data_IF_585667725183
#
_entry.id   IF_585667725183
#
_cell.length_a   1.000
_cell.length_b   1.000
_cell.length_c   1.000
_cell.angle_alpha   90.00
_cell.angle_beta   90.00
_cell.angle_gamma   90.00
#
_symmetry.space_group_name_H-M   'P 1'
#
loop_
_entity.id
_entity.type
_entity.pdbx_description
1 polymer ?
#
# COMPACT_ATOMS: atom_id res chain seq x y z
N UNK A 1 10.87 28.33 23.22
CA UNK A 1 10.62 28.27 21.55
C UNK A 1 9.46 27.31 20.43
N UNK A 2 8.85 27.40 20.46
CA UNK A 2 7.74 26.22 20.03
C UNK A 2 8.47 25.22 18.88
N UNK A 3 8.52 24.43 18.85
CA UNK A 3 8.15 23.39 17.80
C UNK A 3 6.97 22.41 17.84
N UNK A 4 6.07 22.99 17.52
CA UNK A 4 4.67 22.30 17.00
C UNK A 4 5.05 21.48 16.11
N UNK A 5 5.09 20.68 15.15
CA UNK A 5 4.73 19.98 14.62
C UNK A 5 3.99 20.52 12.80
N UNK A 6 4.68 21.19 12.49
CA UNK A 6 4.08 21.25 11.21
C UNK A 6 3.16 20.97 10.53
N UNK A 7 2.06 20.45 11.36
CA UNK A 7 0.58 19.89 10.53
C UNK A 7 0.33 20.75 9.48
N UNK A 8 0.12 21.13 8.27
CA UNK A 8 -0.43 21.73 7.46
C UNK A 8 -1.31 22.47 7.83
N UNK A 9 -1.07 24.09 7.93
CA UNK A 9 -1.67 25.07 8.28
C UNK A 9 -2.86 25.47 7.43
N UNK A 10 -3.51 24.10 7.10
CA UNK A 10 -4.69 24.17 6.59
C UNK A 10 -5.51 24.93 6.96
N UNK A 11 -6.06 26.04 6.83
CA UNK A 11 -6.69 27.04 7.61
C UNK A 11 -7.57 25.94 7.61
N UNK A 12 -8.82 25.60 8.46
CA UNK A 12 -9.68 25.02 8.89
C UNK A 12 -11.24 25.57 8.25
N UNK A 13 -11.26 26.33 7.78
CA UNK A 13 -12.51 26.98 6.36
C UNK A 13 -11.84 26.48 4.93
N UNK A 14 -10.97 25.93 4.59
CA UNK A 14 -10.34 25.51 3.22
C UNK A 14 -10.28 23.65 3.18
N UNK A 15 -10.48 23.20 4.50
CA UNK A 15 -10.71 21.71 4.59
C UNK A 15 -11.45 21.04 3.85
N UNK A 16 -12.52 21.42 3.79
CA UNK A 16 -13.92 20.82 2.58
C UNK A 16 -13.74 20.98 1.26
N UNK A 17 -12.78 21.84 0.94
CA UNK A 17 -12.49 21.76 -0.47
C UNK A 17 -11.08 20.99 -0.65
N UNK A 18 -10.25 20.97 -0.01
CA UNK A 18 -9.04 19.95 0.17
C UNK A 18 -9.78 18.42 0.01
N UNK A 19 -10.57 17.96 0.90
CA UNK A 19 -11.08 17.04 0.93
C UNK A 19 -11.46 16.34 -0.36
N UNK A 20 -12.46 17.35 -1.07
CA UNK A 20 -13.09 17.22 -2.26
C UNK A 20 -11.77 16.60 -3.63
N UNK A 21 -11.09 18.10 -3.11
CA UNK A 21 -10.04 17.78 -4.18
C UNK A 21 -9.15 16.54 -4.00
N UNK A 22 -8.90 16.18 -2.79
CA UNK A 22 -7.95 15.09 -2.47
C UNK A 22 -8.24 13.81 -2.84
N UNK A 23 -9.80 13.28 -2.89
CA UNK A 23 -10.02 12.58 -2.96
C UNK A 23 -10.12 12.19 -4.57
N UNK A 24 -10.32 13.02 -5.29
CA UNK A 24 -10.44 13.24 -6.90
C UNK A 24 -9.12 13.21 -7.00
N UNK A 25 -8.18 13.84 -6.81
CA UNK A 25 -6.64 13.08 -6.89
C UNK A 25 -5.88 12.29 -7.26
N UNK A 26 -6.99 11.13 -5.42
CA UNK A 26 -6.45 10.06 -5.71
C UNK A 26 -6.68 9.16 -6.58
N UNK A 27 -8.41 9.30 -6.75
CA UNK A 27 -8.86 8.67 -7.74
C UNK A 27 -8.28 8.15 -9.11
N UNK A 28 -8.04 10.21 -9.40
CA UNK A 28 -7.21 10.21 -10.72
C UNK A 28 -5.89 9.54 -11.33
N UNK A 29 -5.22 9.21 -9.77
CA UNK A 29 -4.07 8.76 -9.65
C UNK A 29 -4.19 7.00 -9.65
N UNK A 30 -5.18 6.63 -9.18
CA UNK A 30 -5.75 4.78 -9.41
C UNK A 30 -5.68 4.71 -10.82
N UNK A 31 -6.91 5.63 -11.87
CA UNK A 31 -6.75 5.15 -12.99
C UNK A 31 -5.85 5.85 -13.92
N UNK A 32 -4.88 6.24 -13.40
CA UNK A 32 -3.28 6.77 -14.32
C UNK A 32 -2.37 5.04 -13.92
N UNK A 33 -3.00 5.33 -12.61
CA UNK A 33 -2.01 3.91 -12.33
C UNK A 33 -2.39 2.71 -13.25
N UNK A 34 -3.94 2.12 -13.10
CA UNK A 34 -4.62 1.37 -13.99
C UNK A 34 -4.03 1.14 -15.27
N UNK A 35 -4.01 2.72 -16.13
CA UNK A 35 -3.62 2.52 -17.56
C UNK A 35 -2.29 2.63 -17.89
N UNK A 36 -1.43 3.45 -16.58
CA UNK A 36 -0.06 2.70 -17.38
C UNK A 36 0.41 1.13 -17.25
N UNK A 37 -0.78 0.66 -16.08
CA UNK A 37 -0.44 -1.62 -15.87
C UNK A 37 -0.86 -1.68 -17.34
N UNK A 38 -2.34 -1.57 -18.19
CA UNK A 38 -2.39 -1.95 -19.46
C UNK A 38 -1.48 -1.17 -20.58
N UNK A 39 -0.43 -0.16 -20.46
CA UNK A 39 0.29 -0.09 -21.52
C UNK A 39 1.62 -0.92 -20.74
N UNK A 40 2.11 -1.78 -19.71
CA UNK A 40 2.68 -2.27 -19.83
C UNK A 40 2.51 -3.77 -20.20
N UNK A 41 1.67 -4.07 -20.01
CA UNK A 41 0.79 -5.41 -20.27
C UNK A 41 0.59 -5.57 -22.33
N UNK A 42 0.39 -4.34 -22.53
CA UNK A 42 0.58 -4.43 -23.76
C UNK A 42 2.14 -4.81 -24.32
N UNK A 43 2.89 -3.91 -23.74
CA UNK A 43 4.40 -4.02 -24.13
C UNK A 43 4.88 -5.33 -24.12
N UNK A 44 4.64 -5.76 -22.99
CA UNK A 44 4.87 -7.56 -22.39
C UNK A 44 4.56 -8.51 -23.03
N UNK A 45 3.57 -8.03 -24.19
CA UNK A 45 2.90 -9.10 -25.48
C UNK A 45 3.78 -8.64 -26.61
N UNK A 46 4.16 -7.54 -27.10
CA UNK A 46 4.64 -7.32 -28.16
C UNK A 46 6.04 -7.75 -28.19
N UNK A 47 6.76 -7.75 -27.04
CA UNK A 47 8.15 -7.47 -26.60
C UNK A 47 8.80 -8.86 -26.20
N UNK A 48 7.75 -9.60 -24.93
CA UNK A 48 8.50 -11.15 -24.22
C UNK A 48 7.73 -12.24 -24.69
N UNK A 49 8.48 -13.45 -24.89
CA UNK A 49 8.05 -14.55 -25.34
C UNK A 49 8.46 -15.30 -24.10
N UNK A 50 8.31 -16.76 -24.68
CA UNK A 50 7.44 -17.72 -23.28
C UNK A 50 7.20 -17.77 -22.43
N UNK A 51 8.40 -18.23 -20.95
CA UNK A 51 8.21 -17.90 -19.80
C UNK A 51 7.88 -16.65 -19.13
N UNK A 52 8.90 -15.58 -19.23
CA UNK A 52 8.86 -14.56 -19.20
C UNK A 52 7.65 -13.74 -19.74
N UNK A 53 6.85 -13.31 -20.83
CA UNK A 53 5.69 -13.40 -20.99
C UNK A 53 4.50 -14.15 -20.36
N UNK A 54 4.34 -15.32 -19.82
CA UNK A 54 3.50 -16.03 -18.86
C UNK A 54 3.43 -14.98 -17.76
N UNK A 55 4.91 -15.07 -17.35
CA UNK A 55 4.69 -14.34 -15.63
C UNK A 55 4.60 -13.07 -15.88
N UNK A 56 4.85 -12.49 -16.61
CA UNK A 56 4.73 -10.95 -16.47
C UNK A 56 3.43 -10.45 -16.89
N UNK A 57 2.21 -11.64 -17.69
CA UNK A 57 1.15 -11.33 -17.72
C UNK A 57 0.72 -11.23 -16.92
N UNK A 58 0.59 -12.49 -15.99
CA UNK A 58 0.11 -13.07 -14.71
C UNK A 58 -0.10 -12.12 -13.37
N UNK A 59 1.35 -11.52 -13.59
CA UNK A 59 1.71 -10.57 -12.57
C UNK A 59 1.03 -9.12 -12.89
N UNK A 60 1.07 -8.51 -14.20
CA UNK A 60 0.51 -7.41 -14.65
C UNK A 60 -0.79 -7.43 -14.33
N UNK A 61 -2.02 -8.97 -14.65
CA UNK A 61 -3.12 -8.74 -14.86
C UNK A 61 -3.72 -8.96 -13.25
N UNK A 62 -2.89 -9.57 -12.32
CA UNK A 62 -3.34 -9.01 -10.98
C UNK A 62 -3.18 -8.16 -10.64
N UNK A 63 -1.85 -7.24 -10.52
CA UNK A 63 -2.13 -5.81 -10.20
C UNK A 63 -3.32 -4.99 -10.87
N UNK A 64 -3.92 -5.21 -12.39
CA UNK A 64 -4.98 -4.20 -12.63
C UNK A 64 -5.98 -4.64 -11.83
N UNK A 65 -6.31 -5.96 -11.82
CA UNK A 65 -7.19 -6.61 -11.05
C UNK A 65 -7.50 -5.55 -9.14
N UNK A 66 -6.13 -5.40 -8.58
CA UNK A 66 -5.50 -4.55 -7.10
C UNK A 66 -6.15 -3.38 -7.75
N UNK A 67 -5.85 -2.79 -8.59
CA UNK A 67 -6.19 -0.97 -8.94
C UNK A 67 -7.27 -1.05 -8.93
N UNK A 68 -7.90 -1.98 -9.99
CA UNK A 68 -9.98 -2.04 -9.78
C UNK A 68 -10.40 -1.89 -8.75
N UNK A 69 -10.31 -3.13 -8.16
CA UNK A 69 -10.53 -3.05 -6.32
C UNK A 69 -10.64 -2.02 -5.37
N UNK A 70 -9.64 -1.11 -5.17
CA UNK A 70 -8.98 -0.15 -4.92
C UNK A 70 -10.05 1.32 -5.57
N UNK A 71 -10.32 1.44 -6.52
CA UNK A 71 -10.76 2.01 -7.52
C UNK A 71 -12.28 2.01 -7.04
N UNK A 72 -12.81 1.11 -6.94
CA UNK A 72 -13.89 0.91 -6.31
C UNK A 72 -14.57 1.66 -4.53
N UNK A 73 -13.38 0.69 -4.01
CA UNK A 73 -13.02 0.69 -2.52
C UNK A 73 -13.26 2.51 -2.46
N UNK A 74 -12.25 3.24 -3.40
CA UNK A 74 -12.34 5.52 -3.48
C UNK A 74 -13.82 5.67 -3.18
N UNK A 75 -14.48 5.02 -4.58
CA UNK A 75 -15.48 5.50 -5.03
C UNK A 75 -16.63 5.14 -3.88
N UNK A 76 -16.52 3.87 -3.40
CA UNK A 76 -17.39 3.68 -2.15
C UNK A 76 -17.33 4.36 -0.80
N UNK A 77 -15.80 4.35 -0.33
CA UNK A 77 -15.55 5.55 0.50
C UNK A 77 -16.54 7.15 0.06
N UNK A 78 -16.00 7.74 -1.10
CA UNK A 78 -16.57 9.08 -1.39
C UNK A 78 -18.12 8.98 -1.36
N UNK A 79 -19.04 8.04 -1.65
CA UNK A 79 -19.95 8.02 -1.89
C UNK A 79 -20.34 7.63 -0.10
N UNK A 80 -19.47 7.18 0.65
CA UNK A 80 -20.32 7.47 2.11
C UNK A 80 -19.76 8.58 2.97
N UNK A 81 -18.91 9.22 2.63
CA UNK A 81 -19.13 10.84 3.27
C UNK A 81 -19.54 11.52 2.69
N UNK A 82 -20.21 11.36 1.37
CA UNK A 82 -21.42 12.78 1.00
C UNK A 82 -22.37 11.81 1.85
N UNK A 83 -23.07 10.47 2.25
CA UNK A 83 -24.07 10.56 3.36
C UNK A 83 -23.61 10.91 4.28
N UNK A 84 -22.70 10.61 5.00
CA UNK A 84 -22.61 11.57 6.49
C UNK A 84 -22.28 12.96 6.38
N UNK A 85 -22.45 13.51 5.36
CA UNK A 85 -22.31 15.27 5.38
C UNK A 85 -23.63 15.32 5.18
N UNK A 86 -24.13 14.49 3.97
CA UNK A 86 -25.65 14.87 3.71
C UNK A 86 -27.13 14.97 5.05
N UNK A 87 -26.59 13.70 5.59
CA UNK A 87 -27.14 13.34 6.97
C UNK A 87 -26.83 14.54 7.94
N UNK A 88 -25.78 14.59 8.34
CA UNK A 88 -25.20 15.22 9.37
C UNK A 88 -24.97 16.76 9.13
N UNK A 89 -25.36 17.59 8.55
CA UNK A 89 -24.82 18.89 8.05
C UNK A 89 -26.26 19.61 8.56
N UNK A 90 -27.11 19.29 8.64
CA UNK A 90 -28.28 20.04 8.69
C UNK A 90 -28.60 21.34 7.89
N UNK A 91 -28.26 22.53 8.45
CA UNK A 91 -28.51 23.68 7.54
C UNK A 91 -27.54 24.34 7.08
N UNK A 92 -26.48 23.61 7.51
CA UNK A 92 -24.82 24.02 7.33
C UNK A 92 -24.66 23.69 5.61
N UNK A 93 -23.61 24.12 4.85
CA UNK A 93 -22.69 24.14 3.68
C UNK A 93 -22.07 22.57 4.28
N UNK A 94 -21.75 22.11 3.60
CA UNK A 94 -21.02 20.81 3.31
C UNK A 94 -19.52 21.44 3.50
N UNK A 95 -18.91 22.27 3.38
CA UNK A 95 -17.61 22.88 3.48
C UNK A 95 -18.21 23.03 4.91
N UNK A 96 -18.71 23.55 5.77
CA UNK A 96 -18.75 24.07 7.08
C UNK A 96 -18.66 22.80 7.95
N UNK A 97 -19.68 21.97 7.43
CA UNK A 97 -19.56 20.57 7.53
C UNK A 97 -17.95 19.92 8.02
N UNK A 98 -17.24 19.75 7.22
CA UNK A 98 -15.97 19.25 7.24
C UNK A 98 -14.86 19.93 7.98
N UNK A 99 -15.47 21.06 8.07
CA UNK A 99 -14.49 22.71 9.38
C UNK A 99 -15.08 22.07 10.26
N UNK A 100 -16.10 21.97 11.12
CA UNK A 100 -16.28 21.62 12.10
C UNK A 100 -16.23 20.17 12.65
N UNK A 101 -15.90 19.35 11.51
CA UNK A 101 -15.44 17.94 11.99
C UNK A 101 -13.99 17.99 11.56
N UNK A 102 -13.01 18.73 11.54
CA UNK A 102 -11.18 18.81 11.13
C UNK A 102 -10.60 17.71 11.48
N UNK A 103 -10.63 17.18 12.49
CA UNK A 103 -9.97 15.76 12.76
C UNK A 103 -10.40 14.29 12.13
N UNK A 104 -11.76 14.52 11.54
CA UNK A 104 -12.03 13.64 11.02
C UNK A 104 -11.73 13.77 9.41
N UNK A 105 -11.73 14.91 8.82
CA UNK A 105 -11.57 15.35 7.67
C UNK A 105 -9.65 15.85 7.41
N UNK A 106 -9.57 15.34 8.23
CA UNK A 106 -8.00 15.23 8.36
C UNK A 106 -7.70 14.24 7.95
N UNK A 107 -8.04 13.01 8.69
CA UNK A 107 -7.82 12.05 8.81
C UNK A 107 -8.49 11.09 7.37
N UNK A 108 -9.19 11.82 6.70
CA UNK A 108 -9.56 11.38 5.27
C UNK A 108 -8.66 11.85 4.43
N UNK A 109 -8.22 12.88 4.13
CA UNK A 109 -7.35 13.42 3.43
C UNK A 109 -5.62 12.92 3.62
N UNK A 110 -5.34 12.40 4.83
CA UNK A 110 -4.14 11.94 5.02
C UNK A 110 -4.06 10.84 4.25
N UNK A 111 -5.52 9.69 4.76
CA UNK A 111 -5.44 8.49 4.11
C UNK A 111 -5.78 8.05 2.72
N UNK A 112 -6.49 9.27 2.02
CA UNK A 112 -6.33 9.31 0.83
C UNK A 112 -5.41 9.41 -0.31
N UNK A 113 -4.01 10.68 0.49
CA UNK A 113 -2.83 10.66 -0.03
C UNK A 113 -1.85 9.15 0.14
N UNK A 114 -2.66 8.80 1.10
CA UNK A 114 -1.26 7.42 1.56
C UNK A 114 -2.02 6.02 0.22
N UNK A 115 -3.20 6.35 -0.28
CA UNK A 115 -3.27 5.20 -1.20
C UNK A 115 -3.25 5.79 -2.63
N UNK A 116 -2.91 6.98 -2.44
CA UNK A 116 -2.87 7.72 -3.53
C UNK A 116 -1.52 7.23 -4.39
N UNK A 117 -0.70 7.72 -3.55
CA UNK A 117 1.16 7.63 -3.55
C UNK A 117 1.08 5.86 -3.51
N UNK A 118 0.43 5.33 -2.56
CA UNK A 118 0.58 3.62 -3.10
C UNK A 118 0.08 3.13 -4.03
N UNK A 119 -0.52 3.69 -4.62
CA UNK A 119 -0.95 3.16 -6.33
C UNK A 119 0.23 3.75 -7.31
N UNK A 120 0.84 4.83 -7.15
CA UNK A 120 1.95 5.22 -8.03
C UNK A 120 2.89 3.99 -7.77
N UNK A 121 3.81 4.18 -6.40
CA UNK A 121 4.43 3.23 -6.18
C UNK A 121 4.42 1.66 -6.60
N UNK A 122 3.05 1.09 -6.06
CA UNK A 122 2.93 -0.09 -6.70
C UNK A 122 3.34 -0.53 -8.33
N UNK A 123 2.70 0.59 -9.22
CA UNK A 123 3.18 0.94 -10.80
C UNK A 123 4.81 0.86 -10.82
N UNK A 124 5.38 1.30 -9.89
CA UNK A 124 6.59 1.82 -10.51
C UNK A 124 7.13 0.20 -10.28
N UNK A 125 6.89 0.02 -8.75
CA UNK A 125 7.36 -1.60 -8.81
C UNK A 125 7.23 -2.53 -9.45
N UNK A 126 6.09 -2.77 -9.92
CA UNK A 126 5.74 -3.67 -11.23
C UNK A 126 6.61 -3.58 -12.64
N UNK A 127 6.49 -2.36 -12.59
CA UNK A 127 7.46 -1.91 -13.81
C UNK A 127 8.90 -2.34 -13.87
N UNK A 128 9.82 -1.93 -12.92
CA UNK A 128 10.56 -2.33 -12.44
C UNK A 128 10.97 -3.99 -12.27
N UNK A 129 9.60 -4.30 -11.93
CA UNK A 129 9.52 -6.30 -12.46
C UNK A 129 9.81 -6.70 -13.41
N UNK A 130 8.68 -5.89 -14.58
CA UNK A 130 8.59 -6.43 -15.76
C UNK A 130 9.77 -6.28 -16.61
N UNK A 131 10.63 -5.26 -16.72
CA UNK A 131 11.86 -4.97 -17.08
C UNK A 131 12.82 -5.68 -16.35
N UNK A 132 12.87 -6.82 -15.42
CA UNK A 132 14.36 -7.35 -14.75
C UNK A 132 15.18 -6.24 -13.75
N UNK A 133 14.26 -5.49 -13.71
CA UNK A 133 15.32 -4.40 -12.76
C UNK A 133 14.99 -4.13 -11.52
N UNK A 134 13.85 -5.06 -11.13
CA UNK A 134 12.86 -5.02 -10.02
C UNK A 134 12.95 -6.17 -9.11
N UNK A 135 12.70 -6.36 -7.95
CA UNK A 135 12.45 -7.66 -7.33
C UNK A 135 10.68 -8.17 -6.76
N UNK A 136 10.25 -9.40 -7.00
CA UNK A 136 9.32 -9.65 -6.71
C UNK A 136 9.18 -8.96 -5.22
N UNK A 137 10.03 -9.73 -4.28
CA UNK A 137 9.71 -9.18 -3.18
C UNK A 137 9.21 -7.69 -2.98
N UNK A 138 10.11 -6.69 -3.82
CA UNK A 138 9.54 -5.17 -3.51
C UNK A 138 7.86 -5.09 -4.16
N UNK A 139 7.51 -5.79 -5.36
CA UNK A 139 6.06 -5.47 -5.84
C UNK A 139 5.04 -6.23 -4.55
N UNK A 140 5.60 -7.28 -3.90
CA UNK A 140 4.94 -7.81 -2.88
C UNK A 140 5.23 -7.00 -1.41
N UNK A 141 6.06 -6.20 -1.15
CA UNK A 141 5.60 -5.49 -0.37
C UNK A 141 5.18 -4.22 -0.46
N UNK A 142 4.97 -3.51 -1.87
CA UNK A 142 4.16 -2.14 -2.17
C UNK A 142 2.33 -2.66 -2.26
N UNK A 143 2.38 -4.12 -2.70
CA UNK A 143 0.91 -4.73 -2.60
C UNK A 143 0.46 -5.14 -1.39
N UNK A 144 1.07 -4.92 -0.44
CA UNK A 144 0.51 -5.15 0.85
C UNK A 144 0.08 -3.41 1.46
N UNK A 145 1.39 -2.72 1.43
CA UNK A 145 1.32 -1.25 1.87
C UNK A 145 0.18 -0.61 1.09
N UNK A 146 0.02 -0.63 0.03
CA UNK A 146 -1.27 0.13 -0.44
C UNK A 146 -2.51 -0.46 0.21
N UNK A 147 -2.41 -1.87 0.34
CA UNK A 147 -4.07 -2.81 0.98
C UNK A 147 -4.10 -1.92 2.61
N UNK A 148 -3.26 -1.67 3.43
CA UNK A 148 -3.13 -0.91 4.29
C UNK A 148 -3.21 0.50 4.52
N UNK A 149 -2.91 1.18 3.28
CA UNK A 149 -3.45 2.36 2.90
C UNK A 149 -5.25 2.44 3.02
N UNK A 150 -5.45 1.53 1.98
CA UNK A 150 -6.82 1.62 2.00
C UNK A 150 -7.64 0.70 3.43
N UNK A 151 -7.21 0.36 3.94
CA UNK A 151 -7.66 -0.23 5.19
C UNK A 151 -8.02 1.33 6.11
N UNK A 152 -6.70 1.89 5.95
CA UNK A 152 -6.73 3.15 6.97
C UNK A 152 -8.01 4.25 6.65
N UNK A 153 -8.44 3.76 5.03
CA UNK A 153 -9.02 5.07 4.42
C UNK A 153 -10.55 4.53 4.49
N UNK A 154 -10.54 3.11 4.78
CA UNK A 154 -12.30 2.77 5.16
C UNK A 154 -12.30 2.89 7.18
N UNK A 155 -10.98 2.99 7.60
CA UNK A 155 -10.97 3.00 8.95
C UNK A 155 -11.55 4.87 9.38
N UNK A 156 -11.11 6.09 8.45
CA UNK A 156 -11.06 7.11 8.76
C UNK A 156 -12.55 7.13 8.01
N UNK A 157 -13.16 6.93 7.12
CA UNK A 157 -14.22 7.28 6.32
C UNK A 157 -15.51 6.66 7.58
N UNK A 158 -15.55 5.20 8.37
CA UNK A 158 -16.57 4.64 8.92
C UNK A 158 -16.71 5.44 10.24
N UNK A 159 -15.64 6.40 10.79
CA UNK A 159 -15.72 7.17 12.20
C UNK A 159 -16.96 7.63 12.28
N UNK A 160 -17.34 8.60 10.93
CA UNK A 160 -18.71 8.85 11.44
C UNK A 160 -20.27 8.49 10.64
N UNK A 161 -19.75 7.78 10.51
CA UNK A 161 -20.95 6.71 9.37
C UNK A 161 -21.77 5.91 10.26
N UNK A 162 -23.36 5.63 10.13
CA UNK A 162 -23.74 5.09 10.64
C UNK A 162 -23.75 3.88 10.35
N UNK A 163 -23.82 2.47 11.65
CA UNK A 163 -24.05 1.23 11.28
C UNK A 163 -24.51 0.19 10.17
N UNK A 164 -26.17 1.22 10.09
CA UNK A 164 -26.79 0.16 8.77
C UNK A 164 -26.95 1.09 7.78
N UNK A 165 -25.87 2.08 7.66
CA UNK A 165 -25.44 2.72 6.36
C UNK A 165 -25.35 0.97 5.07
N UNK A 166 -26.31 1.12 4.04
CA UNK A 166 -25.55 0.71 2.83
C UNK A 166 -24.43 1.10 2.37
N UNK A 167 -23.96 2.29 2.40
CA UNK A 167 -22.80 2.50 1.54
C UNK A 167 -21.67 2.21 2.74
N UNK A 168 -21.97 2.45 4.18
CA UNK A 168 -20.48 1.47 4.84
C UNK A 168 -20.65 -0.20 4.33
N UNK A 169 -21.73 -0.46 4.21
CA UNK A 169 -21.55 -2.04 3.52
C UNK A 169 -20.99 -2.61 2.33
N UNK A 170 -21.30 -1.65 1.57
CA UNK A 170 -20.48 -1.58 0.05
C UNK A 170 -19.01 -1.27 0.38
N UNK A 171 -18.70 -0.23 1.08
CA UNK A 171 -17.33 -0.13 1.22
C UNK A 171 -16.48 -0.71 2.10
N UNK A 172 -17.01 -1.75 2.88
CA UNK A 172 -16.91 -3.08 3.45
C UNK A 172 -16.82 -4.46 2.75
N UNK A 173 -17.35 -4.40 1.58
CA UNK A 173 -17.23 -5.44 0.61
C UNK A 173 -16.32 -5.39 -0.36
N UNK A 174 -15.96 -3.64 -0.61
CA UNK A 174 -15.23 -3.14 -1.76
C UNK A 174 -13.57 -3.40 -0.80
N UNK A 175 -13.55 -3.15 0.34
CA UNK A 175 -12.28 -3.40 1.47
C UNK A 175 -11.92 -4.67 1.70
N UNK A 176 -12.87 -5.73 1.41
CA UNK A 176 -12.51 -7.41 1.47
C UNK A 176 -12.14 -7.57 -0.15
N UNK A 177 -12.83 -7.21 -1.02
CA UNK A 177 -12.21 -7.02 -2.58
C UNK A 177 -10.77 -7.04 -2.55
N UNK A 178 -10.64 -5.23 -2.01
CA UNK A 178 -8.80 -5.25 -2.21
C UNK A 178 -7.90 -6.08 -1.68
N UNK A 179 -8.34 -6.60 -0.33
CA UNK A 179 -7.58 -7.90 0.57
C UNK A 179 -7.46 -9.06 -0.36
N UNK A 180 -8.17 -9.07 -0.81
CA UNK A 180 -8.14 -10.73 -2.35
C UNK A 180 -7.47 -10.72 -3.44
N UNK A 181 -7.95 -9.29 -3.86
CA UNK A 181 -6.82 -8.70 -4.80
C UNK A 181 -5.24 -8.71 -5.06
N UNK A 182 -4.99 -7.68 -3.70
CA UNK A 182 -3.83 -7.96 -2.75
C UNK A 182 -3.35 -9.58 -2.87
N UNK A 183 -4.42 -10.79 -2.32
CA UNK A 183 -3.69 -11.60 -1.86
C UNK A 183 -3.28 -12.78 -3.53
N UNK A 184 -4.10 -12.46 -4.21
CA UNK A 184 -3.85 -12.50 -5.66
C UNK A 184 -2.51 -12.16 -6.02
N UNK A 185 -2.32 -11.19 -6.25
CA UNK A 185 -0.79 -10.54 -6.77
C UNK A 185 0.69 -10.98 -5.81
N UNK A 186 0.44 -11.03 -4.61
CA UNK A 186 1.25 -11.86 -3.62
C UNK A 186 1.22 -13.27 -4.31
N UNK A 187 0.11 -13.81 -4.16
CA UNK A 187 0.36 -15.37 -5.13
C UNK A 187 1.15 -15.38 -6.40
N UNK A 188 0.68 -14.62 -7.60
CA UNK A 188 0.66 -14.53 -8.92
C UNK A 188 2.76 -14.13 -8.87
N UNK A 189 3.24 -13.13 -8.09
CA UNK A 189 4.18 -12.68 -7.67
C UNK A 189 5.18 -13.90 -7.26
N UNK A 190 4.52 -14.60 -6.11
CA UNK A 190 5.66 -15.75 -5.69
C UNK A 190 5.61 -16.97 -7.21
N UNK A 191 4.51 -16.86 -7.61
CA UNK A 191 4.60 -18.59 -8.59
C UNK A 191 5.35 -17.60 -9.85
N UNK A 192 5.58 -16.42 -10.19
CA UNK A 192 6.38 -16.22 -10.87
C UNK A 192 8.24 -16.36 -10.43
N UNK A 193 7.80 -15.60 -9.61
CA UNK A 193 9.55 -15.61 -9.09
C UNK A 193 10.14 -17.52 -9.03
N UNK A 194 8.79 -18.29 -8.60
CA UNK A 194 9.60 -20.17 -8.46
C UNK A 194 9.96 -20.62 -10.47
N UNK A 195 8.95 -19.90 -11.31
CA UNK A 195 9.16 -20.31 -12.27
C UNK A 195 10.31 -19.38 -13.09
N UNK A 196 11.15 -18.58 -12.39
CA UNK A 196 12.26 -18.09 -13.20
C UNK A 196 13.43 -18.59 -12.71
N UNK A 197 13.34 -18.85 -11.03
CA UNK A 197 14.24 -19.40 -10.55
C UNK A 197 14.44 -21.32 -10.68
N UNK A 198 13.74 -21.94 -11.16
CA UNK A 198 13.25 -23.56 -10.79
C UNK A 198 14.14 -23.33 -12.48
N UNK A 199 14.66 -22.93 -13.06
CA UNK A 199 15.59 -23.21 -14.45
C UNK A 199 17.37 -22.97 -13.79
N UNK A 200 17.59 -22.96 -12.27
CA UNK A 200 19.21 -23.52 -11.46
C UNK A 200 18.55 -24.27 -11.02
N UNK A 201 18.79 -25.22 -12.06
CA UNK A 201 18.97 -26.87 -11.52
C UNK A 201 20.35 -27.38 -10.83
N UNK A 202 20.45 -27.34 -9.91
CA UNK A 202 21.80 -28.48 -9.23
C UNK A 202 21.90 -29.22 -9.88
N UNK A 203 22.87 -29.45 -11.06
CA UNK A 203 23.55 -30.46 -11.44
C UNK A 203 24.99 -30.88 -11.22
N UNK A 204 25.24 -31.69 -10.17
CA UNK A 204 26.34 -32.23 -9.43
C UNK A 204 26.69 -33.38 -10.28
N UNK A 205 26.29 -34.17 -11.31
CA UNK A 205 26.04 -35.30 -12.02
C UNK A 205 28.06 -35.22 -12.58
N UNK A 206 28.48 -34.04 -12.91
CA UNK A 206 29.85 -34.37 -13.43
C UNK A 206 31.15 -33.59 -12.19
N UNK A 207 30.39 -33.93 -11.10
CA UNK A 207 31.27 -33.20 -10.15
C UNK A 207 32.20 -34.19 -9.28
N UNK A 208 33.39 -34.12 -8.67
CA UNK A 208 34.31 -35.12 -8.11
C UNK A 208 34.30 -34.64 -6.43
N UNK A 209 34.25 -35.84 -5.63
CA UNK A 209 34.13 -35.52 -4.12
C UNK A 209 34.94 -34.51 -3.42
N UNK A 210 35.65 -34.30 -3.76
CA UNK A 210 36.91 -33.00 -3.51
C UNK A 210 35.91 -31.36 -3.24
N UNK A 211 35.42 -31.55 -4.57
CA UNK A 211 34.88 -30.10 -5.99
C UNK A 211 33.71 -30.16 -4.67
N UNK A 212 32.56 -30.78 -4.75
CA UNK A 212 31.04 -31.26 -3.69
C UNK A 212 31.49 -30.77 -2.48
N UNK A 213 32.50 -31.29 -1.87
CA UNK A 213 32.85 -30.52 -0.24
C UNK A 213 33.06 -28.97 -0.09
N UNK A 214 34.07 -28.82 -1.35
CA UNK A 214 34.24 -27.31 -1.31
C UNK A 214 33.32 -26.54 -1.60
N UNK A 215 31.91 -27.23 -2.75
CA UNK A 215 30.88 -26.10 -2.93
C UNK A 215 30.00 -26.22 -1.73
N UNK A 216 30.06 -27.58 -0.66
CA UNK A 216 28.91 -27.51 0.17
C UNK A 216 29.87 -26.43 1.30
N UNK A 217 31.12 -26.23 1.89
CA UNK A 217 31.56 -25.13 2.51
C UNK A 217 31.56 -24.15 1.93
N UNK A 218 31.55 -23.79 0.69
CA UNK A 218 31.18 -22.37 0.11
C UNK A 218 29.34 -22.12 0.72
N UNK A 219 28.94 -23.07 0.53
CA UNK A 219 27.42 -22.71 0.51
C UNK A 219 26.94 -22.79 2.02
N UNK A 220 27.47 -23.05 2.84
CA UNK A 220 27.74 -23.25 4.55
C UNK A 220 28.02 -21.43 4.93
N UNK A 221 29.49 -21.30 4.48
CA UNK A 221 29.38 -19.85 4.35
C UNK A 221 28.46 -18.73 4.01
N UNK A 222 28.02 -18.71 2.68
CA UNK A 222 26.84 -18.08 2.43
C UNK A 222 25.78 -18.25 3.83
N UNK A 223 25.18 -19.32 3.70
CA UNK A 223 24.39 -19.26 4.31
C UNK A 223 24.51 -18.45 5.83
N UNK A 224 25.73 -18.84 6.95
CA UNK A 224 26.03 -17.42 7.69
C UNK A 224 25.56 -16.46 7.07
N UNK A 225 26.25 -15.80 5.81
CA UNK A 225 26.23 -14.59 5.40
C UNK A 225 24.91 -14.09 5.46
N UNK A 226 24.20 -15.03 4.88
CA UNK A 226 22.77 -14.37 4.69
C UNK A 226 21.74 -14.73 5.93
N UNK A 227 22.22 -15.13 7.30
CA UNK A 227 21.53 -15.28 8.66
C UNK A 227 21.83 -14.28 9.34
N UNK A 228 23.27 -13.70 9.06
CA UNK A 228 23.94 -12.50 9.74
C UNK A 228 22.91 -11.28 8.72
N UNK A 229 22.60 -11.15 7.17
CA UNK A 229 21.92 -9.93 6.94
C UNK A 229 20.32 -9.73 7.25
N UNK A 230 20.30 -10.94 7.14
CA UNK A 230 18.90 -11.25 7.60
C UNK A 230 18.32 -11.19 8.74
N UNK A 231 19.18 -11.14 10.05
CA UNK A 231 19.11 -10.39 10.96
C UNK A 231 19.40 -8.79 10.98
N UNK A 232 20.21 -8.16 10.58
CA UNK A 232 20.58 -6.82 10.58
C UNK A 232 19.27 -5.83 9.96
N UNK A 233 18.73 -6.87 8.44
CA UNK A 233 17.63 -6.42 8.22
C UNK A 233 16.08 -6.35 9.33
N UNK A 234 15.83 -7.30 9.62
CA UNK A 234 15.22 -7.73 10.65
C UNK A 234 14.84 -6.44 12.21
N UNK A 235 15.94 -6.09 12.46
CA UNK A 235 16.80 -5.02 13.49
C UNK A 235 16.25 -3.39 12.94
N UNK A 236 16.91 -3.41 11.49
CA UNK A 236 16.36 -2.03 10.96
C UNK A 236 14.84 -1.80 10.45
N UNK A 237 14.05 -2.76 10.12
CA UNK A 237 12.98 -3.13 9.96
C UNK A 237 11.83 -2.85 11.28
N UNK A 238 12.64 -3.39 12.46
CA UNK A 238 11.89 -2.87 13.71
C UNK A 238 12.33 -1.89 14.36
N UNK A 239 13.24 -1.09 13.63
CA UNK A 239 13.42 0.47 14.18
C UNK A 239 12.67 1.59 13.43
N UNK A 240 12.36 0.96 11.83
CA UNK A 240 11.78 1.96 11.20
C UNK A 240 10.39 1.90 11.34
N UNK A 241 9.71 0.34 11.90
CA UNK A 241 8.18 0.43 12.58
C UNK A 241 8.27 1.33 13.77
N UNK A 242 9.22 1.73 14.63
CA UNK A 242 9.07 1.72 16.22
C UNK A 242 9.14 3.35 15.36
N UNK A 243 9.99 4.03 14.45
CA UNK A 243 9.78 5.25 13.95
C UNK A 243 8.47 6.01 13.75
N UNK A 244 7.84 5.11 12.73
CA UNK A 244 6.52 4.69 12.19
C UNK A 244 5.85 5.45 13.07
N UNK A 245 5.24 4.65 14.48
CA UNK A 245 4.50 4.83 14.88
C UNK A 245 4.38 5.71 16.30
N UNK A 246 6.06 6.33 16.07
CA UNK A 246 6.71 7.74 17.10
C UNK A 246 5.87 8.79 16.03
N UNK A 247 5.80 8.85 14.94
CA UNK A 247 5.48 10.20 14.41
C UNK A 247 4.08 9.87 13.77
N UNK A 248 3.86 8.35 13.92
CA UNK A 248 1.58 8.41 13.64
C UNK A 248 0.90 8.89 15.07
N UNK A 249 2.10 8.58 15.97
CA UNK A 249 1.18 8.91 17.56
C UNK A 249 1.08 10.04 17.79
N UNK A 250 2.48 10.78 17.84
CA UNK A 250 2.66 12.32 17.52
C UNK A 250 1.37 13.25 16.85
N UNK A 251 0.98 12.55 15.66
CA UNK A 251 0.19 13.42 15.00
C UNK A 251 -1.43 12.55 15.52
N UNK A 252 -1.43 11.84 16.04
CA UNK A 252 -2.87 11.95 16.58
C UNK A 252 -3.22 12.10 18.18
N UNK A 253 -1.88 13.29 18.47
CA UNK A 253 -2.02 14.09 19.66
C UNK A 253 -1.93 13.39 21.19
N UNK A 254 -1.31 12.25 21.08
CA UNK A 254 -0.98 11.92 22.71
C UNK A 254 -0.07 12.94 23.66
N UNK A 255 0.04 13.72 23.68
CA UNK A 255 0.76 14.14 24.85
C UNK A 255 0.87 13.77 26.36
N UNK A 256 1.57 13.54 26.20
CA UNK A 256 1.51 12.60 27.86
C UNK A 256 1.62 13.58 28.94
N UNK A 257 0.79 14.34 28.69
CA UNK A 257 0.47 14.66 30.08
C UNK A 257 0.73 13.99 31.06
N UNK A 258 1.67 13.81 32.13
CA UNK A 258 1.42 13.05 32.77
C UNK A 258 3.09 13.04 34.00
N UNK A 259 3.53 14.71 34.29
CA UNK A 259 4.14 14.90 34.98
C UNK A 259 3.97 14.50 36.40
N UNK A 260 4.64 13.19 36.72
CA UNK A 260 3.93 12.36 38.30
C UNK A 260 5.43 13.29 39.15
N UNK A 261 4.19 14.00 39.52
CA UNK A 261 5.05 14.64 40.65
C UNK A 261 4.89 14.11 42.26
N UNK A 262 5.67 13.56 42.74
CA UNK A 262 5.80 12.78 43.77
C UNK A 262 5.49 13.80 45.21
N UNK A 263 4.13 13.09 45.87
CA UNK A 263 4.00 13.87 47.36
C UNK A 263 4.71 13.25 48.58
#
# INVERSE_FOLDING_TARGET
QELRPRGLDVKQEELGDLVDKEMAATAVAIEAAAARIEEMLSKARAGDTGVKLEVNERILGSCTGLMQAIHVLVLASKDLQREIVESGRGAASPKEFYAKNSRWTEGLISASKAVGWGATVLVDAADLVVQGKGTFEELMVCSREIAASTAQLVAASKVKADKDSANLCKLQQASRGVNQATASVVASTKAGKSQVEDKDSMDFSSMTLTQIKRQEMDSQVRVLELENQLQKERQKLGELRKKHYELAGVAEGWEEDGEWIPA
#
